data_IF_741894555825
#
_entry.id   IF_741894555825
#
_cell.length_a   1.000
_cell.length_b   1.000
_cell.length_c   1.000
_cell.angle_alpha   90.00
_cell.angle_beta   90.00
_cell.angle_gamma   90.00
#
_symmetry.space_group_name_H-M   'P 1'
#
loop_
_entity.id
_entity.type
_entity.pdbx_description
1 polymer ?
#
# COMPACT_ATOMS: atom_id res chain seq x y z
N UNK A 1 -8.56 12.47 15.58
CA UNK A 1 -9.26 12.75 14.54
C UNK A 1 -8.98 11.36 13.78
N UNK A 2 -9.95 10.19 13.77
CA UNK A 2 -9.57 8.80 13.59
C UNK A 2 -9.15 8.95 11.57
N UNK A 3 -8.12 8.00 11.75
CA UNK A 3 -7.06 7.71 10.44
C UNK A 3 -7.99 7.71 9.32
N UNK A 4 -7.57 8.22 8.40
CA UNK A 4 -8.54 8.35 7.52
C UNK A 4 -7.86 7.75 6.04
N UNK A 5 -8.30 6.91 4.79
CA UNK A 5 -8.07 6.60 3.58
C UNK A 5 -8.41 6.66 2.86
N UNK A 6 -9.60 7.24 2.70
CA UNK A 6 -10.42 7.86 1.50
C UNK A 6 -11.20 8.89 2.10
N UNK A 7 -11.73 9.97 1.85
CA UNK A 7 -12.53 11.00 2.14
C UNK A 7 -13.70 11.34 1.37
N UNK A 8 -15.03 11.28 1.60
CA UNK A 8 -15.96 11.97 0.48
C UNK A 8 -16.16 12.88 1.06
N UNK A 9 -16.55 14.23 0.08
CA UNK A 9 -17.00 15.24 0.61
C UNK A 9 -16.69 15.95 1.96
N UNK A 10 -15.65 16.09 2.22
CA UNK A 10 -14.97 16.58 3.51
C UNK A 10 -15.05 14.77 5.17
N UNK A 11 -15.90 14.06 4.53
CA UNK A 11 -16.63 12.88 5.24
C UNK A 11 -15.43 12.13 5.42
N UNK A 12 -14.68 11.17 6.32
CA UNK A 12 -14.17 10.05 6.17
C UNK A 12 -14.78 8.68 5.90
N UNK A 13 -15.24 7.96 4.59
CA UNK A 13 -15.96 6.98 4.23
C UNK A 13 -15.20 5.87 3.94
N UNK A 14 -13.81 5.52 4.58
CA UNK A 14 -13.16 4.83 4.66
C UNK A 14 -12.20 4.69 5.60
N UNK A 15 -12.12 4.21 6.85
CA UNK A 15 -10.82 4.28 7.79
C UNK A 15 -9.59 3.78 7.49
N UNK A 16 -8.24 4.15 7.66
CA UNK A 16 -7.18 3.83 7.64
C UNK A 16 -7.15 2.32 8.03
N UNK A 17 -7.60 1.30 9.09
CA UNK A 17 -7.41 0.36 9.98
C UNK A 17 -8.54 -0.50 8.87
N UNK A 18 -9.47 -0.25 9.01
CA UNK A 18 -10.68 -0.85 7.82
C UNK A 18 -10.12 -1.37 6.03
N UNK A 19 -9.36 0.18 5.78
CA UNK A 19 -8.54 -0.08 4.39
C UNK A 19 -7.62 -1.50 4.36
N UNK A 20 -6.43 -1.28 5.69
CA UNK A 20 -5.78 -2.39 5.61
C UNK A 20 -5.94 -3.74 5.76
N UNK A 21 -7.29 -3.31 7.13
CA UNK A 21 -7.94 -5.06 7.51
C UNK A 21 -8.25 -5.83 6.41
N UNK A 22 -9.18 -5.12 5.29
CA UNK A 22 -9.71 -5.50 3.61
C UNK A 22 -9.14 -5.94 3.15
N UNK A 23 -7.78 -5.32 3.11
CA UNK A 23 -6.79 -5.85 1.96
C UNK A 23 -5.98 -6.82 2.48
N UNK A 24 -5.37 -7.38 3.55
CA UNK A 24 -5.33 -8.23 4.73
C UNK A 24 -6.00 -9.73 4.69
N UNK A 25 -7.37 -9.53 4.51
CA UNK A 25 -8.15 -10.50 4.38
C UNK A 25 -7.78 -11.30 3.17
N UNK A 26 -7.78 -10.56 1.93
CA UNK A 26 -7.40 -10.61 0.18
C UNK A 26 -6.03 -10.92 0.66
N UNK A 27 -4.96 -10.53 0.90
CA UNK A 27 -3.55 -11.28 0.86
C UNK A 27 -3.53 -12.80 1.43
N UNK A 28 -4.19 -12.80 2.55
CA UNK A 28 -4.44 -14.15 3.49
C UNK A 28 -4.90 -15.02 3.28
N UNK A 29 -6.34 -14.60 2.30
CA UNK A 29 -6.84 -15.50 1.37
C UNK A 29 -5.95 -15.99 0.06
N UNK A 30 -5.70 -15.03 -0.41
CA UNK A 30 -5.81 -15.39 -2.11
C UNK A 30 -4.14 -15.97 -2.39
N UNK A 31 -3.32 -15.37 -1.63
CA UNK A 31 -1.63 -15.35 -2.05
C UNK A 31 -1.17 -16.33 -0.93
N UNK A 32 -1.39 -15.82 0.67
CA UNK A 32 -0.49 -16.80 1.17
C UNK A 32 -1.18 -18.43 1.56
N UNK A 33 -2.27 -18.51 1.77
CA UNK A 33 -2.72 -20.08 1.58
C UNK A 33 -2.50 -20.41 0.85
N UNK A 34 -1.88 -19.86 -0.28
CA UNK A 34 -1.94 -20.48 -1.70
C UNK A 34 0.07 -21.00 -1.45
N UNK A 35 0.60 -20.49 -1.00
CA UNK A 35 2.22 -20.93 -0.82
C UNK A 35 3.03 -19.74 -1.56
N UNK A 36 1.84 -18.29 -1.76
CA UNK A 36 2.83 -17.29 -2.64
C UNK A 36 4.11 -16.68 -1.87
N UNK A 37 4.01 -17.06 -0.08
CA UNK A 37 5.34 -16.76 0.38
C UNK A 37 6.21 -17.58 0.18
N UNK A 38 6.39 -18.77 -0.20
CA UNK A 38 7.46 -19.84 -1.23
C UNK A 38 7.79 -19.35 -2.10
N UNK A 39 6.85 -18.52 -3.16
CA UNK A 39 7.03 -18.25 -4.05
C UNK A 39 8.26 -16.78 -3.98
N UNK A 40 7.35 -16.03 -3.18
CA UNK A 40 8.04 -14.80 -2.70
C UNK A 40 9.48 -14.92 -2.00
N UNK A 41 9.81 -16.16 -1.29
CA UNK A 41 10.84 -16.52 -0.43
C UNK A 41 12.41 -16.87 -1.77
N UNK A 42 11.56 -17.59 -2.83
CA UNK A 42 12.44 -17.86 -3.86
C UNK A 42 12.99 -16.98 -4.94
N UNK A 43 12.00 -15.65 -4.78
CA UNK A 43 12.21 -14.73 -5.66
C UNK A 43 12.80 -13.61 -5.00
N UNK A 44 12.83 -13.23 -3.39
CA UNK A 44 13.82 -12.30 -2.80
C UNK A 44 14.53 -12.60 -2.02
N UNK A 45 15.03 -14.47 -2.43
CA UNK A 45 16.60 -14.98 -1.45
C UNK A 45 16.02 -14.72 -0.22
N UNK A 46 14.89 -15.20 0.94
CA UNK A 46 14.67 -14.84 2.16
C UNK A 46 13.84 -15.99 2.47
N UNK A 47 13.68 -16.32 4.04
CA UNK A 47 13.11 -16.88 4.42
C UNK A 47 12.05 -17.03 4.10
N UNK A 48 10.56 -18.20 3.96
CA UNK A 48 9.36 -18.11 3.66
C UNK A 48 8.22 -17.31 4.37
N UNK A 49 8.45 -17.46 6.20
CA UNK A 49 8.21 -16.73 7.37
C UNK A 49 8.24 -14.90 6.36
N UNK A 50 9.64 -14.88 6.84
CA UNK A 50 9.79 -13.44 6.62
C UNK A 50 9.35 -12.75 5.14
N UNK A 51 9.39 -13.87 3.92
CA UNK A 51 8.60 -13.55 3.04
C UNK A 51 6.80 -12.83 3.30
N UNK A 52 6.18 -13.81 3.97
CA UNK A 52 4.77 -13.92 3.70
C UNK A 52 5.06 -12.02 4.84
N UNK A 53 5.46 -11.88 5.78
CA UNK A 53 5.40 -10.86 6.73
C UNK A 53 6.20 -9.68 5.72
N UNK A 54 6.64 -9.09 4.85
CA UNK A 54 6.84 -8.36 3.62
C UNK A 54 5.75 -8.25 3.53
N UNK A 55 5.28 -9.12 2.74
CA UNK A 55 3.88 -8.94 1.92
C UNK A 55 2.52 -8.09 2.58
N UNK A 56 2.83 -8.93 3.94
CA UNK A 56 1.82 -7.77 4.54
C UNK A 56 2.09 -6.63 5.11
N UNK A 57 3.41 -6.32 5.52
CA UNK A 57 3.55 -5.07 5.95
C UNK A 57 3.94 -3.80 4.71
N UNK A 58 4.39 -4.65 3.85
CA UNK A 58 4.59 -3.90 2.55
C UNK A 58 2.79 -3.28 2.38
N UNK A 59 1.38 -4.10 2.06
CA UNK A 59 0.31 -3.35 2.03
C UNK A 59 -0.32 -2.48 3.74
N UNK A 60 0.23 -3.13 4.26
CA UNK A 60 -0.11 -2.20 5.94
C UNK A 60 0.47 -0.51 5.45
N UNK A 61 1.76 -0.38 5.25
CA UNK A 61 2.37 0.64 4.86
C UNK A 61 2.39 1.40 3.54
N UNK A 62 1.78 1.08 2.76
CA UNK A 62 1.69 1.57 1.38
C UNK A 62 0.85 2.80 1.14
N UNK A 63 -0.23 2.87 1.98
CA UNK A 63 -0.76 3.77 2.21
C UNK A 63 -0.43 5.02 3.36
N UNK A 64 0.82 5.18 3.52
CA UNK A 64 1.25 6.14 5.07
C UNK A 64 1.40 7.33 5.15
N UNK A 65 2.00 7.59 3.52
CA UNK A 65 1.68 8.98 2.64
C UNK A 65 0.31 9.79 2.46
N UNK A 66 -0.80 9.18 2.96
CA UNK A 66 -2.19 9.75 3.55
C UNK A 66 -2.12 9.81 4.96
N UNK A 67 -0.94 10.05 5.64
CA UNK A 67 -1.19 9.82 7.02
C UNK A 67 -0.15 11.42 7.27
N UNK A 68 -0.12 12.08 6.02
CA UNK A 68 0.63 13.43 6.23
C UNK A 68 -0.71 14.23 7.00
N UNK A 69 0.14 15.52 8.11
CA UNK A 69 -0.83 15.43 9.14
C UNK A 69 -1.91 17.36 8.02
N UNK A 70 -1.61 17.62 7.32
CA UNK A 70 -2.09 18.42 6.17
C UNK A 70 -2.81 17.88 5.27
N UNK A 71 -2.93 16.45 4.98
CA UNK A 71 -3.85 15.86 4.30
C UNK A 71 -5.07 15.36 5.08
N UNK A 72 -4.69 14.75 6.06
CA UNK A 72 -5.62 14.50 7.16
C UNK A 72 -6.74 16.00 7.76
N UNK A 73 -6.07 16.78 8.26
CA UNK A 73 -6.47 18.40 8.32
C UNK A 73 -7.74 18.77 7.20
N UNK A 74 -6.94 18.82 5.84
CA UNK A 74 -8.13 19.45 4.67
C UNK A 74 -9.01 18.58 4.26
N UNK A 75 -8.62 16.80 4.07
CA UNK A 75 -10.18 16.52 4.05
C UNK A 75 -10.63 15.90 2.97
N UNK A 76 -9.69 15.83 1.69
CA UNK A 76 -9.38 16.06 0.47
C UNK A 76 -8.37 14.86 -0.06
N UNK A 77 -8.29 14.95 -1.06
CA UNK A 77 -7.55 13.91 -1.98
C UNK A 77 -6.35 13.66 -1.75
N UNK A 78 -5.62 12.64 -1.80
CA UNK A 78 -4.00 12.02 -1.34
C UNK A 78 -3.37 12.50 -2.39
N UNK A 79 -2.93 13.64 -2.91
CA UNK A 79 -2.16 13.69 -4.12
C UNK A 79 -0.66 13.12 -3.95
N UNK A 80 -0.02 12.33 -4.73
CA UNK A 80 1.22 12.14 -4.44
C UNK A 80 1.67 11.06 -3.29
N UNK A 81 0.49 10.80 -2.60
CA UNK A 81 0.80 9.82 -1.48
C UNK A 81 1.30 8.65 -1.63
N UNK A 82 1.47 7.55 -2.53
CA UNK A 82 2.10 6.60 -3.04
C UNK A 82 4.00 6.89 -2.81
N UNK A 83 4.18 8.61 -3.61
CA UNK A 83 5.69 8.65 -3.11
C UNK A 83 6.20 8.76 -1.91
N UNK A 84 5.07 9.74 -0.74
CA UNK A 84 5.15 9.79 0.47
C UNK A 84 5.58 8.62 1.24
N UNK A 85 4.40 7.24 1.02
CA UNK A 85 4.55 6.19 1.42
C UNK A 85 5.75 5.52 1.56
N UNK A 86 6.63 5.70 -0.22
CA UNK A 86 7.33 4.87 -0.33
C UNK A 86 8.99 5.65 0.55
N UNK A 87 8.68 6.61 0.56
CA UNK A 87 9.66 7.47 1.36
C UNK A 87 9.76 6.78 2.93
N UNK A 88 8.84 7.01 3.44
CA UNK A 88 8.07 5.92 4.62
C UNK A 88 8.76 4.86 4.47
N UNK A 89 8.38 3.90 3.51
CA UNK A 89 8.68 2.42 3.73
C UNK A 89 10.27 2.16 3.61
N UNK A 90 10.48 3.22 2.61
CA UNK A 90 12.53 3.29 2.64
C UNK A 90 13.10 3.31 3.99
N UNK A 91 12.49 4.00 4.75
CA UNK A 91 13.50 4.14 6.29
C UNK A 91 12.84 3.21 6.86
N UNK A 92 11.55 2.67 6.93
CA UNK A 92 10.97 1.54 7.86
C UNK A 92 11.54 0.41 7.58
N UNK A 93 11.77 0.10 6.26
CA UNK A 93 12.15 -1.19 5.96
C UNK A 93 13.79 -1.54 5.49
N UNK A 94 14.15 -0.49 5.40
CA UNK A 94 15.99 0.09 5.34
C UNK A 94 16.60 -1.14 6.44
N UNK A 95 16.26 -1.58 7.30
CA UNK A 95 16.53 -2.86 8.23
C UNK A 95 16.65 -4.12 7.35
N UNK A 96 16.08 -4.20 6.32
CA UNK A 96 15.82 -5.84 5.05
C UNK A 96 16.82 -5.82 3.92
N UNK A 97 17.36 -4.68 4.22
CA UNK A 97 18.51 -4.10 3.16
C UNK A 97 17.85 -4.10 1.59
N UNK A 98 18.18 -4.86 0.58
CA UNK A 98 17.74 -4.82 -0.38
C UNK A 98 16.35 -5.33 -0.64
N UNK A 99 15.45 -6.10 0.20
CA UNK A 99 14.09 -6.18 0.06
C UNK A 99 13.54 -5.00 0.66
N UNK A 100 13.93 -4.55 1.53
CA UNK A 100 13.44 -3.50 2.35
C UNK A 100 13.06 -2.09 0.62
N UNK A 101 13.91 -2.58 0.30
CA UNK A 101 14.42 -1.04 -1.04
C UNK A 101 12.74 -1.85 -2.08
N UNK A 102 13.45 -3.19 -2.81
CA UNK A 102 11.92 -3.72 -3.59
C UNK A 102 10.49 -3.13 -2.69
N UNK A 103 10.72 -3.64 -1.47
CA UNK A 103 9.06 -3.36 -0.79
C UNK A 103 8.56 -1.28 -0.86
N UNK A 104 9.57 -0.60 -0.91
CA UNK A 104 9.40 0.83 -0.92
C UNK A 104 9.13 1.10 -2.38
N UNK A 105 9.78 0.48 -3.26
CA UNK A 105 9.65 0.67 -4.78
C UNK A 105 8.33 0.42 -5.06
N UNK A 106 7.82 -1.00 -4.77
CA UNK A 106 6.62 -1.53 -4.86
C UNK A 106 5.56 -0.77 -4.33
N UNK A 107 5.69 -0.43 -3.12
CA UNK A 107 4.94 1.38 -2.81
C UNK A 107 5.23 1.98 -3.89
N UNK A 108 5.93 2.62 -4.08
CA UNK A 108 6.03 4.00 -4.87
C UNK A 108 5.43 3.50 -6.09
N UNK A 109 4.93 2.46 -6.55
CA UNK A 109 4.08 2.00 -7.83
C UNK A 109 2.77 1.52 -8.01
N UNK A 110 1.83 1.44 -6.47
CA UNK A 110 0.84 0.58 -6.47
C UNK A 110 -0.16 1.22 -7.22
N UNK A 111 -0.20 2.14 -7.58
CA UNK A 111 -1.46 2.93 -8.77
C UNK A 111 -1.18 2.89 -10.03
N UNK A 112 -0.12 2.63 -10.62
CA UNK A 112 0.38 2.11 -11.98
C UNK A 112 0.80 3.49 -12.36
N UNK A 113 0.93 4.60 -11.71
CA UNK A 113 1.28 5.73 -12.66
C UNK A 113 2.87 5.93 -12.64
N UNK A 114 3.22 5.25 -14.04
CA UNK A 114 4.88 5.13 -13.90
C UNK A 114 5.12 6.55 -14.95
N UNK A 115 4.87 6.71 -15.21
CA UNK A 115 4.83 8.24 -15.95
C UNK A 115 4.20 9.46 -15.66
N UNK A 116 5.13 10.05 -15.30
CA UNK A 116 4.20 11.56 -14.88
C UNK A 116 4.90 12.46 -15.12
N UNK A 117 4.17 13.73 -15.62
CA UNK A 117 4.16 15.31 -16.00
C UNK A 117 4.85 16.09 -15.22
N UNK A 118 4.10 15.93 -13.38
CA UNK A 118 4.72 16.59 -12.39
C UNK A 118 5.01 15.72 -11.59
N UNK A 119 6.06 16.42 -10.62
CA UNK A 119 7.10 16.28 -9.64
C UNK A 119 6.22 16.34 -8.28
N UNK A 120 5.85 15.28 -6.87
CA UNK A 120 6.02 16.04 -5.56
C UNK A 120 6.27 17.04 -5.00
N UNK A 121 5.55 17.83 -4.77
CA UNK A 121 6.46 19.14 -4.04
C UNK A 121 6.84 18.73 -2.78
N UNK A 122 7.39 19.27 -1.83
CA UNK A 122 7.70 18.70 -0.27
C UNK A 122 6.88 20.05 0.27
N UNK A 123 5.95 19.03 0.96
CA UNK A 123 4.68 19.86 1.83
C UNK A 123 5.25 20.39 2.66
N UNK A 124 4.50 21.76 3.20
CA UNK A 124 4.84 22.50 4.18
C UNK A 124 4.90 22.03 5.75
N UNK A 125 4.43 20.80 5.92
CA UNK A 125 4.21 20.10 6.95
C UNK A 125 4.81 18.76 6.82
N UNK A 126 5.58 18.17 7.19
CA UNK A 126 6.22 16.81 7.26
C UNK A 126 5.32 16.00 8.53
N UNK A 127 5.16 16.59 9.20
CA UNK A 127 4.33 15.75 9.85
C UNK A 127 3.54 14.63 9.69
N UNK A 128 3.37 13.25 10.50
CA UNK A 128 2.60 12.33 10.55
C UNK A 128 1.47 12.25 11.33
N UNK A 129 0.05 12.06 11.00
CA UNK A 129 -0.99 12.10 11.70
C UNK A 129 -0.56 11.08 12.99
N UNK A 130 -0.70 11.07 14.02
CA UNK A 130 -0.38 10.38 15.74
C UNK A 130 -1.38 9.01 15.66
N UNK A 131 -2.68 9.54 15.05
CA UNK A 131 -4.19 8.68 15.01
C UNK A 131 -4.09 7.42 13.82
N UNK A 132 -3.00 7.73 13.08
CA UNK A 132 -2.59 7.13 11.97
C UNK A 132 -1.34 6.21 12.41
N UNK A 133 -0.23 7.55 12.59
CA UNK A 133 0.97 6.12 12.99
C UNK A 133 0.88 4.98 14.40
N UNK A 134 -0.22 5.32 15.09
CA UNK A 134 -0.80 4.27 16.32
C UNK A 134 -1.29 3.08 15.75
N UNK A 135 -2.43 3.11 14.41
CA UNK A 135 -2.92 2.22 14.00
C UNK A 135 -1.83 1.62 13.21
N UNK A 136 -0.88 2.01 12.13
CA UNK A 136 0.18 1.20 11.37
C UNK A 136 1.11 0.64 11.93
N UNK A 137 1.95 0.85 13.16
CA UNK A 137 2.56 0.93 14.23
C UNK A 137 2.11 -0.42 14.78
N UNK A 138 0.63 -0.52 15.31
CA UNK A 138 0.04 -1.73 15.95
C UNK A 138 -0.05 -3.01 14.89
N UNK A 139 -0.42 -2.51 13.92
CA UNK A 139 -1.03 -3.62 12.40
C UNK A 139 0.19 -4.22 11.97
N UNK A 140 1.58 -3.37 11.71
CA UNK A 140 2.67 -3.74 11.18
C UNK A 140 3.97 -4.53 12.02
N UNK A 141 3.65 -3.98 13.63
CA UNK A 141 4.75 -4.39 14.53
C UNK A 141 6.29 -3.23 13.95
N UNK A 142 5.99 -2.26 13.20
CA UNK A 142 7.43 -1.48 13.02
C UNK A 142 6.71 -0.45 13.90
N UNK A 143 7.97 0.64 14.08
CA UNK A 143 7.93 1.84 14.40
C UNK A 143 8.39 2.53 13.10
N UNK A 144 7.03 3.65 13.43
CA UNK A 144 7.15 4.60 12.10
C UNK A 144 8.00 6.03 12.33
N UNK A 145 8.85 6.88 11.88
CA UNK A 145 9.48 7.81 12.06
C UNK A 145 7.81 8.97 11.78
N UNK A 146 7.99 10.05 12.70
CA UNK A 146 7.08 10.59 12.95
C UNK A 146 7.01 12.20 12.22
N UNK A 147 7.85 12.07 11.62
CA UNK A 147 8.06 12.84 10.14
C UNK A 147 8.15 12.59 9.15
N UNK A 148 7.83 12.52 7.41
CA UNK A 148 8.57 12.58 6.39
C UNK A 148 9.75 12.55 6.31
N UNK A 149 10.58 11.30 5.93
CA UNK A 149 12.13 11.46 5.21
C UNK A 149 12.42 12.17 4.28
N UNK A 150 11.97 13.37 4.35
CA UNK A 150 12.08 13.78 2.99
C UNK A 150 13.05 13.94 2.02
N UNK A 151 12.86 13.51 0.52
CA UNK A 151 13.85 13.02 -0.41
C UNK A 151 13.28 13.99 -1.38
N UNK A 152 14.02 14.62 -2.54
CA UNK A 152 13.57 15.26 -3.69
C UNK A 152 13.43 13.79 -4.81
N UNK A 153 12.41 14.10 -5.29
CA UNK A 153 11.92 13.43 -6.24
C UNK A 153 12.71 12.86 -7.50
N UNK A 154 13.66 13.37 -8.24
CA UNK A 154 14.87 12.97 -8.98
C UNK A 154 15.74 11.81 -8.23
N UNK A 155 15.79 12.42 -7.31
CA UNK A 155 17.04 11.94 -6.17
C UNK A 155 16.28 10.01 -6.23
N UNK A 156 15.03 10.64 -5.54
CA UNK A 156 14.34 8.59 -5.19
C UNK A 156 14.16 8.23 -6.54
N UNK A 157 13.84 8.66 -7.71
CA UNK A 157 13.59 8.22 -9.00
C UNK A 157 14.32 7.48 -9.42
N UNK A 158 15.95 7.89 -9.13
CA UNK A 158 17.08 7.17 -9.48
C UNK A 158 17.23 5.99 -8.34
N UNK A 159 17.28 6.27 -7.60
CA UNK A 159 17.46 5.11 -6.58
C UNK A 159 16.44 4.03 -7.02
N UNK A 160 14.85 4.75 -7.20
CA UNK A 160 14.18 2.85 -7.32
C UNK A 160 14.42 2.62 -9.05
N UNK A 161 15.04 3.51 -10.03
CA UNK A 161 15.48 2.68 -11.13
C UNK A 161 16.43 1.88 -11.31
N UNK A 162 17.62 2.18 -10.29
CA UNK A 162 18.37 1.25 -10.19
C UNK A 162 17.66 -0.19 -9.15
N UNK A 163 16.81 -0.58 -7.98
CA UNK A 163 15.66 -1.09 -7.84
C UNK A 163 15.40 -2.01 -8.73
N UNK A 164 14.67 -1.46 -9.77
CA UNK A 164 14.24 -2.08 -10.54
C UNK A 164 15.14 -2.75 -11.36
N UNK A 165 15.93 -1.65 -11.84
CA UNK A 165 17.38 -2.67 -12.65
C UNK A 165 18.08 -3.80 -12.17
N UNK A 166 17.95 -4.01 -10.91
CA UNK A 166 18.65 -5.25 -10.42
C UNK A 166 17.54 -6.20 -9.40
N UNK A 167 16.06 -5.85 -9.42
CA UNK A 167 15.36 -6.90 -8.95
C UNK A 167 13.93 -6.22 -9.35
N UNK A 168 13.66 -6.25 -10.61
CA UNK A 168 12.43 -6.04 -11.10
C UNK A 168 11.73 -7.32 -11.21
N UNK A 169 11.89 -8.53 -10.98
CA UNK A 169 11.13 -9.78 -10.81
C UNK A 169 10.55 -9.47 -9.31
N UNK A 170 11.06 -8.95 -8.16
CA UNK A 170 11.10 -8.84 -6.94
C UNK A 170 9.94 -8.20 -6.65
N UNK A 171 10.21 -6.59 -7.40
CA UNK A 171 9.50 -5.21 -7.36
C UNK A 171 7.87 -5.75 -7.75
N UNK A 172 8.15 -6.37 -8.90
CA UNK A 172 6.61 -6.98 -9.53
C UNK A 172 5.60 -8.40 -8.70
N UNK A 173 6.38 -9.13 -7.90
CA UNK A 173 6.19 -9.29 -7.09
C UNK A 173 5.37 -9.39 -5.99
N UNK A 174 5.38 -8.34 -4.98
CA UNK A 174 4.82 -7.60 -4.65
C UNK A 174 4.00 -6.93 -4.80
N UNK A 175 4.29 -5.77 -6.14
CA UNK A 175 3.18 -4.81 -6.56
C UNK A 175 1.85 -5.40 -7.12
N UNK A 176 2.14 -7.01 -7.60
CA UNK A 176 0.71 -7.17 -7.79
C UNK A 176 -0.51 -7.81 -7.00
N UNK A 177 -0.12 -8.68 -5.80
CA UNK A 177 -0.79 -8.44 -5.01
C UNK A 177 -1.23 -7.31 -3.94
N UNK A 178 -0.47 -6.48 -3.91
CA UNK A 178 -1.23 -5.00 -3.02
C UNK A 178 -1.75 -4.52 -3.78
N UNK A 179 -1.79 -3.96 -5.25
CA UNK A 179 -2.78 -3.54 -6.34
C UNK A 179 -3.82 -4.50 -6.50
N UNK A 180 -4.21 -5.40 -6.07
CA UNK A 180 -5.34 -6.41 -5.51
C UNK A 180 -5.93 -6.16 -4.17
N UNK A 181 -5.15 -5.71 -3.68
CA UNK A 181 -5.09 -5.96 -1.84
C UNK A 181 -6.19 -4.63 -2.01
N UNK A 182 -5.23 -3.16 -2.17
CA UNK A 182 -6.01 -2.00 -2.35
C UNK A 182 -7.31 -1.77 -3.18
N UNK A 183 -6.86 -2.29 -4.19
CA UNK A 183 -8.42 -2.06 -4.48
C UNK A 183 -9.15 -2.72 -4.28
N UNK A 184 -9.31 -4.17 -3.91
CA UNK A 184 -10.17 -4.74 -3.29
C UNK A 184 -10.85 -4.11 -1.71
N UNK A 185 -9.99 -4.07 -1.03
CA UNK A 185 -10.48 -2.75 0.16
C UNK A 185 -11.04 -1.75 -0.08
N UNK A 186 -10.60 -0.84 -1.25
CA UNK A 186 -11.56 0.14 -1.65
C UNK A 186 -12.35 0.02 -1.93
N UNK A 187 -12.85 -0.86 -2.57
CA UNK A 187 -14.48 -1.39 -3.61
C UNK A 187 -15.19 -1.82 -2.54
N UNK A 188 -14.60 -2.31 -1.37
CA UNK A 188 -15.63 -2.57 -0.25
C UNK A 188 -15.86 -2.29 0.91
N UNK A 189 -15.32 -0.98 1.45
CA UNK A 189 -15.53 -0.30 1.87
C UNK A 189 -16.54 0.86 1.09
N UNK A 190 -15.57 1.40 0.13
CA UNK A 190 -16.33 2.12 -0.67
C UNK A 190 -18.15 2.00 -1.81
N UNK A 191 -18.53 0.89 -1.51
CA UNK A 191 -20.05 -0.05 -1.88
C UNK A 191 -19.35 0.00 -3.60
N UNK A 192 -18.70 -0.21 -4.23
CA UNK A 192 -18.08 -0.67 -5.25
C UNK A 192 -17.87 0.63 -6.23
N UNK A 193 -18.21 1.81 -5.69
CA UNK A 193 -17.88 2.48 -6.29
C UNK A 193 -16.29 2.82 -6.39
N UNK A 194 -15.50 3.22 -7.11
CA UNK A 194 -14.29 3.84 -7.32
C UNK A 194 -13.00 3.29 -8.29
N UNK A 195 -13.01 2.42 -8.98
CA UNK A 195 -12.20 2.06 -10.03
C UNK A 195 -12.99 1.13 -11.39
N UNK A 196 -12.66 0.93 -12.40
CA UNK A 196 -12.86 0.02 -13.71
C UNK A 196 -12.33 -1.52 -12.56
N UNK A 197 -10.84 -1.42 -12.16
CA UNK A 197 -10.19 -2.47 -11.78
C UNK A 197 -10.38 -3.17 -10.55
N UNK A 198 -11.26 -2.58 -9.86
CA UNK A 198 -11.57 -3.12 -8.62
C UNK A 198 -13.11 -3.67 -8.53
N UNK A 199 -13.63 -3.56 -10.13
CA UNK A 199 -15.02 -4.53 -10.45
C UNK A 199 -14.18 -5.33 -11.07
N UNK A 200 -13.08 -5.13 -11.62
CA UNK A 200 -12.66 -6.44 -12.52
C UNK A 200 -12.20 -6.98 -11.73
N UNK A 201 -11.32 -6.96 -10.44
CA UNK A 201 -11.17 -8.01 -9.59
C UNK A 201 -12.00 -8.83 -9.10
N UNK A 202 -13.00 -8.17 -8.63
CA UNK A 202 -14.50 -8.92 -7.89
C UNK A 202 -15.14 -9.84 -9.38
N UNK A 203 -14.93 -9.64 -10.69
CA UNK A 203 -15.49 -10.39 -11.51
C UNK A 203 -14.80 -11.43 -11.92
N UNK A 204 -13.20 -11.32 -11.61
CA UNK A 204 -12.71 -12.72 -11.49
C UNK A 204 -12.56 -13.51 -10.38
N UNK A 205 -13.13 -12.54 -8.86
CA UNK A 205 -12.93 -13.47 -8.04
C UNK A 205 -14.17 -14.17 -7.64
N UNK A 206 -15.53 -13.84 -8.25
CA UNK A 206 -16.77 -14.37 -8.14
C UNK A 206 -16.63 -15.57 -9.21
N UNK A 207 -15.83 -15.54 -10.37
CA UNK A 207 -16.06 -16.78 -11.40
C UNK A 207 -15.19 -17.52 -10.55
N UNK A 208 -14.20 -17.65 -9.49
CA UNK A 208 -13.99 -18.48 -8.85
C UNK A 208 -14.19 -19.09 -7.37
N UNK A 209 -15.40 -18.67 -7.18
CA UNK A 209 -16.57 -18.99 -6.39
C UNK A 209 -15.72 -18.68 -4.69
N UNK A 210 -15.27 -17.67 -4.50
CA UNK A 210 -14.66 -17.31 -3.35
C UNK A 210 -15.98 -16.68 -2.14
N UNK A 211 -16.02 -16.74 -1.04
CA UNK A 211 -16.58 -16.48 -0.30
C UNK A 211 -16.27 -15.09 0.47
N UNK A 212 -15.11 -14.78 -0.07
CA UNK A 212 -14.41 -13.69 0.44
C UNK A 212 -14.87 -12.59 -0.57
N UNK A 213 -15.33 -12.76 -1.61
CA UNK A 213 -16.10 -11.82 -2.91
C UNK A 213 -17.74 -11.74 -2.47
N UNK A 214 -18.16 -12.00 -1.55
CA UNK A 214 -19.80 -11.95 -1.31
C UNK A 214 -19.69 -10.57 -0.35
N UNK A 215 -18.64 -9.90 -0.53
CA UNK A 215 -18.40 -8.43 0.54
C UNK A 215 -19.40 -7.50 0.35
N UNK A 216 -20.18 -7.26 -1.32
CA UNK A 216 -20.96 -6.47 -2.10
C UNK A 216 -22.85 -6.84 -2.43
N UNK A 217 -23.40 -6.15 -1.29
CA UNK A 217 -24.73 -6.53 -1.73
C UNK A 217 -25.30 -6.41 -2.88
N UNK A 218 -25.45 -7.25 -3.71
CA UNK A 218 -25.96 -7.81 -5.40
C UNK A 218 -25.18 -8.56 -6.00
N UNK A 219 -23.51 -8.88 -5.59
CA UNK A 219 -23.27 -10.30 -6.36
C UNK A 219 -23.17 -9.50 -7.83
N UNK A 220 -22.70 -8.50 -8.05
CA UNK A 220 -23.20 -7.35 -9.19
C UNK A 220 -24.42 -7.19 -9.50
#
# INVERSE_FOLDING_TARGET
MNACAYFENGTCVETMEAHIRRGLDIIEGLYLRRGYASFLSRVLNVDPKLAGEVLKKTHIIHDVGKCLEGFQKRREKFRFHEFYSALVAGEVFGKYGGVGDVMSVAILLHHHDWVRYRSPEKPKNLELCNDCLSVLEELSGERLPRELPWKKWNEFMQEAEEVMRRNLKGVYSLLLPLVVADNYAAALNRGGTGSTLGREIFEVLNVRGWDVARGLSGGL
#
